data_IF_768209724528
#
_entry.id   IF_768209724528
#
_cell.length_a   1.000
_cell.length_b   1.000
_cell.length_c   1.000
_cell.angle_alpha   90.00
_cell.angle_beta   90.00
_cell.angle_gamma   90.00
#
_symmetry.space_group_name_H-M   'P 1'
#
loop_
_entity.id
_entity.type
_entity.pdbx_description
1 polymer ?
#
# COMPACT_ATOMS: atom_id res chain seq x y z
N UNK A 1 5.79 33.03 12.43
CA UNK A 1 5.14 33.78 11.11
C UNK A 1 6.07 33.97 10.03
N UNK A 2 6.58 32.58 9.08
CA UNK A 2 7.22 33.20 8.21
C UNK A 2 7.18 32.29 6.62
N UNK A 3 7.01 32.86 5.93
CA UNK A 3 6.69 32.13 4.37
C UNK A 3 7.85 32.68 3.61
N UNK A 4 8.49 31.39 3.09
CA UNK A 4 9.20 31.31 1.87
C UNK A 4 9.27 30.10 0.75
N UNK A 5 9.45 30.02 -0.21
CA UNK A 5 8.52 30.73 -1.27
C UNK A 5 8.57 29.50 -2.61
N UNK A 6 6.84 29.79 -3.68
CA UNK A 6 7.06 28.89 -4.63
C UNK A 6 8.26 28.86 -5.48
N UNK A 7 8.74 27.27 -6.24
CA UNK A 7 9.76 27.27 -7.13
C UNK A 7 10.14 25.54 -7.41
N UNK A 8 9.25 24.80 -6.93
CA UNK A 8 9.43 23.91 -7.57
C UNK A 8 8.77 22.55 -8.28
N UNK A 9 8.25 23.06 -9.75
CA UNK A 9 7.22 22.63 -10.61
C UNK A 9 7.93 21.96 -11.40
N UNK A 10 8.80 22.48 -12.19
CA UNK A 10 9.76 22.37 -13.18
C UNK A 10 10.69 21.33 -13.36
N UNK A 11 10.72 19.93 -12.94
CA UNK A 11 12.33 19.26 -13.50
C UNK A 11 11.53 17.48 -13.36
N UNK A 12 10.63 17.29 -13.42
CA UNK A 12 10.33 15.64 -13.58
C UNK A 12 9.47 15.29 -14.80
N UNK A 13 9.32 16.16 -16.27
CA UNK A 13 8.90 16.08 -17.36
C UNK A 13 10.13 15.63 -18.40
N UNK A 14 11.26 15.55 -17.97
CA UNK A 14 12.28 15.27 -19.17
C UNK A 14 12.98 13.94 -19.32
N UNK A 15 12.23 12.73 -18.90
CA UNK A 15 12.98 11.64 -18.45
C UNK A 15 11.92 10.45 -19.16
N UNK A 16 11.66 10.39 -20.09
CA UNK A 16 10.85 9.42 -21.25
C UNK A 16 10.10 9.95 -22.37
N UNK A 17 11.31 9.97 -23.37
CA UNK A 17 11.57 9.80 -24.23
C UNK A 17 12.65 9.06 -25.50
N UNK A 18 13.04 8.17 -24.81
CA UNK A 18 13.91 7.39 -25.70
C UNK A 18 12.90 6.52 -27.11
N UNK A 19 13.90 7.22 -28.28
CA UNK A 19 13.35 6.82 -29.70
C UNK A 19 14.22 5.56 -29.91
N UNK A 20 14.12 5.04 -30.98
CA UNK A 20 14.30 3.50 -31.79
C UNK A 20 13.88 3.27 -32.55
N UNK A 21 14.21 2.45 -33.91
CA UNK A 21 13.19 3.17 -35.47
C UNK A 21 13.56 2.22 -35.83
N UNK A 22 12.82 2.28 -37.31
CA UNK A 22 12.53 1.31 -38.23
C UNK A 22 11.56 1.20 -38.89
N UNK A 23 11.40 1.93 -40.22
CA UNK A 23 11.69 1.49 -41.86
C UNK A 23 10.48 0.50 -42.29
N UNK A 24 10.33 1.45 -43.80
CA UNK A 24 10.29 0.45 -44.72
C UNK A 24 8.64 0.79 -44.89
N UNK A 25 8.69 1.66 -46.57
CA UNK A 25 7.59 1.06 -47.63
C UNK A 25 6.43 1.19 -48.03
N UNK A 26 5.88 2.16 -48.53
CA UNK A 26 5.51 1.53 -50.01
C UNK A 26 4.10 1.63 -50.55
N UNK A 27 3.66 1.93 -51.32
CA UNK A 27 2.77 1.70 -52.69
C UNK A 27 0.93 1.87 -52.22
N UNK A 28 -0.05 2.21 -52.43
CA UNK A 28 0.16 2.59 -53.91
C UNK A 28 -1.60 2.45 -54.31
N UNK A 29 -2.48 3.32 -54.94
CA UNK A 29 -3.85 3.06 -55.78
C UNK A 29 -4.38 2.31 -54.81
N UNK A 30 -5.87 3.00 -54.61
CA UNK A 30 -7.08 3.69 -56.59
C UNK A 30 -7.97 4.14 -56.07
N UNK A 31 -8.54 4.87 -56.76
CA UNK A 31 -9.75 5.57 -56.61
C UNK A 31 -11.13 5.12 -56.89
N UNK A 32 -11.85 5.73 -56.50
CA UNK A 32 -13.44 5.53 -56.94
C UNK A 32 -13.95 4.29 -57.52
N UNK A 33 -15.30 4.26 -56.67
CA UNK A 33 -16.82 3.92 -58.18
C UNK A 33 -18.07 4.29 -57.11
N UNK A 34 -18.92 4.84 -57.22
CA UNK A 34 -19.98 5.42 -56.70
C UNK A 34 -21.31 4.64 -56.64
N UNK A 35 -21.99 4.99 -55.85
CA UNK A 35 -23.36 4.53 -55.05
C UNK A 35 -24.37 4.24 -56.45
N UNK A 36 -25.35 3.23 -55.96
CA UNK A 36 -26.37 3.19 -56.35
C UNK A 36 -27.57 3.90 -55.36
N UNK A 37 -28.45 4.56 -55.81
CA UNK A 37 -29.59 5.17 -54.71
C UNK A 37 -30.72 3.99 -54.85
N UNK A 38 -31.12 3.78 -53.75
CA UNK A 38 -32.54 3.08 -53.19
C UNK A 38 -33.28 3.37 -52.06
N UNK A 39 -34.18 4.16 -51.95
CA UNK A 39 -35.41 3.58 -51.58
C UNK A 39 -35.81 4.04 -49.85
N UNK A 40 -36.02 4.24 -49.12
CA UNK A 40 -36.54 4.36 -47.86
C UNK A 40 -37.19 3.41 -47.34
N UNK A 41 -36.97 3.44 -46.18
CA UNK A 41 -37.35 2.62 -45.09
C UNK A 41 -37.64 3.72 -43.57
N UNK A 42 -38.37 3.70 -43.10
CA UNK A 42 -39.28 4.56 -41.90
C UNK A 42 -38.58 4.34 -41.02
N UNK A 43 -38.17 5.15 -40.12
CA UNK A 43 -37.28 4.89 -38.92
C UNK A 43 -38.16 4.14 -38.13
N UNK A 44 -38.27 3.26 -37.86
CA UNK A 44 -39.37 2.65 -36.36
C UNK A 44 -38.52 2.57 -34.91
N UNK A 45 -39.06 4.01 -34.77
CA UNK A 45 -38.86 4.56 -33.09
C UNK A 45 -39.02 3.27 -31.81
N UNK A 46 -38.43 2.51 -32.01
CA UNK A 46 -38.27 1.57 -30.64
C UNK A 46 -38.41 2.14 -29.48
N UNK A 47 -38.99 2.89 -29.30
CA UNK A 47 -39.48 3.29 -27.62
C UNK A 47 -39.20 2.23 -26.62
N UNK A 48 -38.38 1.70 -26.69
CA UNK A 48 -38.17 0.85 -25.60
C UNK A 48 -38.62 0.98 -24.22
N UNK A 49 -39.65 0.91 -23.70
CA UNK A 49 -40.06 1.16 -22.34
C UNK A 49 -39.16 0.76 -21.36
N UNK A 50 -37.85 1.64 -20.91
CA UNK A 50 -37.06 1.30 -19.66
C UNK A 50 -38.43 0.96 -18.49
N UNK A 51 -38.01 -0.47 -18.54
CA UNK A 51 -39.11 -0.81 -17.21
C UNK A 51 -38.74 -0.77 -16.15
N UNK A 52 -39.70 0.46 -15.33
CA UNK A 52 -39.36 1.24 -14.80
C UNK A 52 -39.33 0.23 -12.78
N UNK A 53 -40.51 -0.89 -13.33
CA UNK A 53 -40.51 -1.97 -12.17
C UNK A 53 -39.03 -2.19 -12.07
N UNK A 54 -37.64 -2.33 -12.78
CA UNK A 54 -36.84 -3.04 -12.45
C UNK A 54 -35.95 -2.21 -11.46
N UNK A 55 -36.16 -0.98 -11.98
CA UNK A 55 -35.26 -0.11 -11.23
C UNK A 55 -35.49 0.08 -9.78
N UNK A 56 -36.27 -0.15 -8.44
CA UNK A 56 -35.85 -0.53 -7.59
C UNK A 56 -35.10 -2.02 -7.12
N UNK A 57 -35.32 -2.94 -7.57
CA UNK A 57 -34.35 -4.24 -7.80
C UNK A 57 -33.12 -3.84 -7.84
N UNK A 58 -32.96 -3.04 -8.76
CA UNK A 58 -31.49 -2.78 -9.48
C UNK A 58 -30.65 -1.61 -8.05
N UNK A 59 -31.90 -0.78 -7.79
CA UNK A 59 -31.53 0.60 -5.94
C UNK A 59 -30.74 -0.58 -5.33
N UNK A 60 -31.76 -1.54 -4.79
CA UNK A 60 -31.67 -2.98 -3.71
C UNK A 60 -30.25 -3.11 -3.83
N UNK A 61 -30.06 -4.20 -5.19
CA UNK A 61 -28.71 -4.61 -5.38
C UNK A 61 -27.88 -4.01 -5.70
N UNK A 62 -27.38 -2.64 -5.88
CA UNK A 62 -26.33 -1.40 -5.94
C UNK A 62 -26.24 -1.57 -4.14
N UNK A 63 -27.24 -1.68 -3.49
CA UNK A 63 -27.14 -1.28 -1.88
C UNK A 63 -26.53 -2.60 -1.43
N UNK A 64 -27.39 -3.85 -1.92
CA UNK A 64 -26.25 -5.23 -1.12
C UNK A 64 -24.73 -5.50 -1.70
N UNK A 65 -24.20 -5.12 -2.69
CA UNK A 65 -23.14 -4.94 -2.86
C UNK A 65 -22.50 -4.15 -1.78
N UNK A 66 -21.91 -4.67 -0.64
CA UNK A 66 -21.28 -3.91 0.14
C UNK A 66 -20.06 -2.93 -0.65
N UNK A 67 -19.87 -1.54 -0.18
CA UNK A 67 -19.02 -0.97 -0.45
C UNK A 67 -17.86 -1.33 0.52
N UNK A 68 -16.66 -1.03 -0.23
CA UNK A 68 -15.44 -1.66 0.43
C UNK A 68 -14.98 -0.78 1.55
N UNK A 69 -15.26 0.48 1.22
CA UNK A 69 -15.08 1.58 1.87
C UNK A 69 -16.06 1.50 3.74
N UNK A 70 -17.05 0.85 3.58
CA UNK A 70 -17.93 0.14 4.44
C UNK A 70 -17.20 -0.22 5.54
N UNK A 71 -16.27 -1.64 4.99
CA UNK A 71 -15.92 -2.81 5.79
C UNK A 71 -14.50 -2.18 6.17
N UNK A 72 -13.98 -1.27 5.43
CA UNK A 72 -12.48 -0.53 6.18
C UNK A 72 -13.05 0.52 7.23
N UNK A 73 -13.85 1.20 7.29
CA UNK A 73 -14.90 1.77 8.32
C UNK A 73 -15.26 0.87 9.55
N UNK A 74 -15.78 -0.17 9.45
CA UNK A 74 -15.90 -0.94 10.22
C UNK A 74 -14.78 -1.80 11.14
N UNK A 75 -13.54 -2.16 10.57
CA UNK A 75 -12.61 -2.45 10.40
C UNK A 75 -11.77 -1.28 11.45
N UNK A 76 -11.87 0.19 11.20
CA UNK A 76 -11.34 1.27 11.89
C UNK A 76 -12.46 1.31 13.87
N UNK A 77 -13.62 0.83 13.55
CA UNK A 77 -13.76 0.87 14.50
C UNK A 77 -13.72 -0.58 15.38
N UNK A 78 -13.79 -1.20 14.80
CA UNK A 78 -12.94 -2.73 15.54
C UNK A 78 -11.62 -2.63 15.93
N UNK A 79 -10.69 -1.58 15.46
CA UNK A 79 -9.37 -1.25 15.97
C UNK A 79 -9.48 -0.44 17.07
N UNK A 80 -10.63 0.11 17.44
CA UNK A 80 -10.91 0.68 18.51
C UNK A 80 -10.90 0.40 19.80
N UNK A 81 -11.32 -1.04 19.36
CA UNK A 81 -11.78 -2.25 20.45
C UNK A 81 -10.80 -3.57 19.99
N UNK A 82 -9.28 -2.78 20.03
CA UNK A 82 -8.43 -3.63 19.79
C UNK A 82 -8.35 -5.10 20.93
N UNK A 83 -8.48 -5.05 22.05
CA UNK A 83 -8.30 -6.45 22.34
C UNK A 83 -9.65 -7.51 22.46
N UNK A 84 -10.83 -6.65 21.54
CA UNK A 84 -11.78 -8.01 21.51
C UNK A 84 -11.88 -8.39 20.34
N UNK A 85 -11.22 -7.65 19.30
CA UNK A 85 -11.58 -7.99 17.93
C UNK A 85 -9.97 -8.22 17.27
N UNK A 86 -8.96 -8.62 18.17
CA UNK A 86 -7.76 -8.64 17.61
C UNK A 86 -6.93 -9.63 18.71
N UNK A 87 -5.93 -10.17 17.88
CA UNK A 87 -4.93 -10.80 18.83
C UNK A 87 -3.40 -10.70 18.20
N UNK A 88 -2.66 -11.34 18.86
CA UNK A 88 -0.85 -10.19 18.25
C UNK A 88 -0.43 -11.66 18.87
N UNK A 89 0.24 -12.27 17.84
CA UNK A 89 1.72 -13.17 18.29
C UNK A 89 3.17 -12.57 18.01
N UNK A 90 3.58 -12.39 18.62
CA UNK A 90 5.31 -12.41 18.46
C UNK A 90 6.07 -13.56 18.37
N UNK A 91 6.26 -14.03 17.15
CA UNK A 91 7.41 -15.28 17.52
C UNK A 91 8.92 -14.55 16.69
N UNK A 92 9.60 -15.46 15.80
CA UNK A 92 10.14 -14.48 14.36
C UNK A 92 9.13 -13.86 13.59
N UNK A 93 8.32 -13.87 13.58
CA UNK A 93 6.96 -13.42 12.99
C UNK A 93 6.27 -12.51 13.51
N UNK A 94 5.54 -11.36 13.07
CA UNK A 94 4.34 -10.75 13.82
C UNK A 94 2.94 -11.08 13.21
N UNK A 95 2.07 -11.86 13.90
CA UNK A 95 0.67 -11.79 13.12
C UNK A 95 -0.10 -11.36 13.63
N UNK A 96 -1.17 -10.91 12.99
CA UNK A 96 -2.42 -10.11 13.75
C UNK A 96 -3.43 -11.18 12.97
N UNK A 97 -4.08 -11.88 14.53
CA UNK A 97 -5.24 -12.30 13.96
C UNK A 97 -6.40 -11.80 14.57
N UNK A 98 -7.77 -11.87 13.76
CA UNK A 98 -8.97 -10.64 13.54
C UNK A 98 -10.10 -11.98 13.93
N UNK A 99 -10.23 -11.87 14.95
CA UNK A 99 -11.38 -12.51 15.87
C UNK A 99 -12.70 -12.34 15.45
N UNK A 100 -12.94 -11.32 14.57
CA UNK A 100 -13.89 -11.04 14.02
C UNK A 100 -14.04 -10.37 13.16
N UNK A 101 -13.23 -11.28 11.61
CA UNK A 101 -13.16 -11.00 10.30
C UNK A 101 -14.17 -10.08 9.45
N UNK A 102 -13.73 -8.46 9.44
CA UNK A 102 -14.45 -7.97 8.26
C UNK A 102 -14.66 -7.54 7.17
N UNK A 103 -13.00 -7.76 6.64
CA UNK A 103 -12.64 -7.77 5.31
C UNK A 103 -12.60 -8.79 4.59
N UNK A 104 -13.39 -8.35 3.50
CA UNK A 104 -13.07 -9.31 2.05
C UNK A 104 -11.99 -9.84 1.59
N UNK A 105 -12.06 -10.69 0.82
CA UNK A 105 -10.36 -10.78 -0.02
C UNK A 105 -10.57 -9.94 -1.44
N UNK A 106 -12.02 -9.63 -2.03
CA UNK A 106 -11.61 -8.61 -2.72
C UNK A 106 -12.23 -7.58 -2.28
N UNK A 107 -11.78 -7.30 -1.09
CA UNK A 107 -11.72 -5.56 -0.80
C UNK A 107 -9.91 -5.17 -0.92
N UNK A 108 -9.26 -6.55 -0.43
CA UNK A 108 -7.77 -6.72 -0.90
C UNK A 108 -7.31 -5.78 -2.05
N UNK A 109 -7.99 -6.37 -3.34
CA UNK A 109 -7.69 -5.72 -4.75
C UNK A 109 -8.21 -4.23 -4.66
N UNK A 110 -9.21 -4.25 -4.11
CA UNK A 110 -9.32 -2.65 -4.33
C UNK A 110 -8.55 -1.87 -3.66
N UNK A 111 -7.79 -2.01 -1.99
CA UNK A 111 -6.87 -1.45 -1.26
C UNK A 111 -5.69 -1.66 -2.27
N UNK A 112 -5.25 -2.66 -2.22
CA UNK A 112 -3.83 -3.30 -2.62
C UNK A 112 -3.79 -2.47 -4.31
N UNK A 113 -4.63 -2.66 -5.18
CA UNK A 113 -4.55 -2.19 -6.50
C UNK A 113 -3.45 -3.47 -7.17
N UNK A 114 -3.28 -4.28 -6.58
CA UNK A 114 -2.20 -5.22 -7.08
C UNK A 114 -2.99 -6.59 -7.02
N UNK A 115 -2.58 -7.68 -8.02
CA UNK A 115 -2.84 -9.29 -7.04
C UNK A 115 -2.12 -9.99 -6.53
N UNK A 116 -1.92 -10.80 -5.46
CA UNK A 116 -0.76 -11.08 -4.85
C UNK A 116 0.25 -11.96 -5.59
N UNK A 117 1.23 -12.06 -5.30
CA UNK A 117 2.16 -13.14 -5.86
C UNK A 117 1.92 -14.33 -6.38
N UNK A 118 0.89 -15.18 -4.58
CA UNK A 118 0.74 -16.58 -5.14
C UNK A 118 -0.75 -16.42 -4.71
N UNK A 119 -1.21 -17.31 -4.60
CA UNK A 119 -2.36 -17.72 -4.29
C UNK A 119 -2.64 -19.07 -3.87
N UNK A 120 -3.09 -19.73 -2.59
CA UNK A 120 -3.38 -21.34 -2.59
C UNK A 120 -4.21 -21.31 -1.43
N UNK A 121 -5.08 -22.47 -1.89
CA UNK A 121 -6.41 -22.84 -0.83
C UNK A 121 -5.55 -23.66 0.02
N UNK A 122 -6.45 -23.38 1.26
CA UNK A 122 -6.25 -24.26 1.95
C UNK A 122 -7.16 -25.01 3.28
N UNK A 123 -7.25 -26.07 4.06
CA UNK A 123 -8.48 -26.58 4.65
C UNK A 123 -9.24 -25.08 5.30
N UNK A 124 -8.82 -24.62 5.77
CA UNK A 124 -9.30 -23.44 6.48
C UNK A 124 -9.88 -22.32 5.64
N UNK A 125 -9.68 -21.95 4.46
CA UNK A 125 -10.08 -20.98 3.67
C UNK A 125 -8.92 -20.80 2.43
N UNK A 126 -8.00 -20.06 2.25
CA UNK A 126 -7.65 -19.80 1.40
C UNK A 126 -5.76 -18.81 1.70
N UNK A 127 -4.93 -18.71 1.16
CA UNK A 127 -3.68 -18.08 1.97
C UNK A 127 -3.39 -17.43 0.74
N UNK A 128 -3.06 -16.02 0.66
CA UNK A 128 -2.07 -15.10 -0.47
C UNK A 128 -0.95 -14.48 0.02
N UNK A 129 0.13 -14.36 -0.59
CA UNK A 129 1.65 -14.15 -0.27
C UNK A 129 1.57 -12.92 -1.58
N UNK A 130 2.04 -12.37 -0.73
CA UNK A 130 2.55 -10.66 -1.25
C UNK A 130 3.84 -10.74 -1.06
N UNK A 131 5.25 -10.88 -1.75
CA UNK A 131 6.74 -10.79 -1.95
C UNK A 131 6.74 -9.57 -2.83
N UNK A 132 7.81 -8.85 -2.32
CA UNK A 132 8.57 -7.70 -2.23
C UNK A 132 10.00 -7.73 -2.59
N UNK A 133 10.73 -7.88 -3.72
CA UNK A 133 12.04 -8.28 -3.62
C UNK A 133 12.83 -6.97 -3.38
N UNK A 134 13.74 -6.75 -2.54
CA UNK A 134 14.80 -5.74 -2.84
C UNK A 134 15.30 -5.36 -4.02
N UNK A 135 15.65 -3.97 -4.59
CA UNK A 135 16.31 -3.52 -5.33
C UNK A 135 17.44 -3.16 -5.25
N UNK A 136 18.78 -3.21 -6.18
CA UNK A 136 20.10 -2.34 -5.62
C UNK A 136 20.09 -1.08 -6.32
N UNK A 137 21.08 -0.36 -5.99
CA UNK A 137 21.41 0.89 -6.55
C UNK A 137 20.90 0.62 -8.16
N UNK A 138 21.57 -0.14 -8.76
CA UNK A 138 21.85 0.29 -10.14
C UNK A 138 19.89 -0.51 -10.14
N UNK A 139 19.33 -0.75 -9.60
CA UNK A 139 17.54 -0.92 -9.77
C UNK A 139 17.63 -2.84 -9.99
N UNK A 140 18.33 -3.63 -9.76
CA UNK A 140 18.44 -5.10 -9.82
C UNK A 140 18.33 -5.72 -8.90
N UNK A 141 17.00 -6.93 -9.22
CA UNK A 141 16.24 -7.30 -8.02
C UNK A 141 17.34 -8.45 -7.21
N UNK A 142 17.75 -7.92 -5.80
CA UNK A 142 18.18 -9.00 -4.94
C UNK A 142 17.49 -10.13 -4.38
N UNK A 143 16.95 -11.32 -5.30
CA UNK A 143 16.16 -12.34 -4.71
C UNK A 143 16.23 -12.96 -3.50
N UNK A 144 17.53 -12.76 -2.79
CA UNK A 144 17.57 -13.08 -1.19
C UNK A 144 17.22 -12.57 -0.37
N UNK A 145 16.55 -10.75 -0.54
CA UNK A 145 16.24 -10.01 0.19
C UNK A 145 14.98 -9.71 0.14
N UNK A 146 14.19 -10.35 0.38
CA UNK A 146 12.28 -10.50 0.43
C UNK A 146 11.42 -9.87 1.42
N UNK A 147 10.88 -8.79 1.46
CA UNK A 147 9.85 -8.70 2.35
C UNK A 147 8.49 -9.38 1.84
N UNK A 148 7.75 -9.87 2.84
CA UNK A 148 6.72 -11.00 2.15
C UNK A 148 6.00 -10.58 3.42
N UNK A 149 4.47 -10.45 2.97
CA UNK A 149 3.06 -10.46 3.30
C UNK A 149 2.32 -11.53 3.48
N UNK A 150 1.76 -12.08 4.31
CA UNK A 150 0.70 -13.48 4.21
C UNK A 150 -0.82 -13.32 4.99
N UNK A 151 -1.34 -13.25 4.15
CA UNK A 151 -2.94 -13.11 4.79
C UNK A 151 -3.86 -14.43 4.07
N UNK A 152 -4.33 -14.99 5.39
CA UNK A 152 -5.37 -15.82 5.04
C UNK A 152 -6.73 -15.50 5.48
N UNK A 153 -7.64 -15.70 4.57
CA UNK A 153 -8.95 -15.91 4.26
C UNK A 153 -9.72 -16.89 4.87
N UNK A 154 -10.44 -16.80 6.03
CA UNK A 154 -11.34 -18.11 6.30
C UNK A 154 -12.45 -18.48 5.12
N UNK A 155 -13.21 -19.85 5.37
CA UNK A 155 -14.46 -20.10 3.95
C UNK A 155 -15.32 -19.54 3.78
N UNK A 156 -15.64 -18.16 4.54
CA UNK A 156 -16.43 -16.95 4.31
C UNK A 156 -15.55 -16.26 3.60
N UNK A 157 -14.02 -16.45 3.03
CA UNK A 157 -13.31 -15.28 2.69
C UNK A 157 -13.30 -14.07 3.20
N UNK A 158 -13.07 -14.19 4.06
CA UNK A 158 -12.97 -13.08 5.10
C UNK A 158 -11.65 -12.88 5.87
N UNK A 159 -10.81 -11.72 5.91
CA UNK A 159 -9.28 -11.87 6.22
C UNK A 159 -8.87 -12.42 8.04
N UNK A 160 -8.82 -13.43 8.27
CA UNK A 160 -8.63 -13.81 9.50
C UNK A 160 -6.98 -13.93 9.90
N UNK A 161 -6.58 -13.82 8.90
CA UNK A 161 -5.06 -13.30 9.67
C UNK A 161 -4.01 -12.75 9.00
N UNK A 162 -3.07 -12.08 9.21
CA UNK A 162 -2.17 -11.25 8.32
C UNK A 162 -0.82 -11.12 9.10
N UNK A 163 0.25 -11.68 8.60
CA UNK A 163 1.13 -12.36 8.89
C UNK A 163 2.60 -11.13 7.87
N UNK A 164 3.39 -10.70 8.96
CA UNK A 164 4.56 -9.52 8.59
C UNK A 164 5.82 -10.76 8.65
N UNK A 165 6.35 -10.76 7.79
CA UNK A 165 7.98 -11.54 7.39
C UNK A 165 9.00 -11.17 8.68
N UNK A 166 9.83 -11.98 9.01
CA UNK A 166 11.23 -10.97 9.62
C UNK A 166 11.96 -10.05 8.86
N UNK A 167 11.73 -9.98 7.86
CA UNK A 167 12.42 -8.75 7.10
C UNK A 167 12.15 -7.46 7.36
N UNK A 168 10.43 -7.48 7.10
CA UNK A 168 9.77 -5.68 7.52
C UNK A 168 9.65 -5.69 8.80
N UNK A 169 9.97 -6.34 10.12
CA UNK A 169 10.10 -6.31 11.36
C UNK A 169 11.82 -6.00 11.81
N UNK A 170 12.58 -6.07 10.79
CA UNK A 170 13.78 -5.18 11.09
C UNK A 170 13.91 -3.57 11.26
N UNK A 171 13.14 -3.32 10.15
CA UNK A 171 12.70 -1.07 10.46
C UNK A 171 11.17 -1.03 11.09
N UNK A 172 10.87 -2.15 11.13
CA UNK A 172 9.27 -1.70 12.09
C UNK A 172 9.20 -3.21 13.09
N UNK A 173 9.56 -2.64 14.09
CA UNK A 173 9.88 -3.81 15.17
C UNK A 173 8.47 -3.83 15.76
N UNK A 174 8.04 -5.24 16.67
CA UNK A 174 6.74 -5.61 16.86
C UNK A 174 6.14 -4.90 17.56
N UNK A 175 6.75 -4.17 18.42
CA UNK A 175 6.36 -3.18 19.64
C UNK A 175 5.45 -1.95 18.98
N UNK A 176 6.44 -1.32 17.63
CA UNK A 176 6.20 -0.47 17.52
C UNK A 176 5.01 -0.41 16.47
N UNK A 177 5.15 -1.29 15.47
CA UNK A 177 3.94 -2.29 14.76
C UNK A 177 2.56 -2.30 15.48
N UNK A 178 2.43 -2.70 16.52
CA UNK A 178 1.39 -3.06 17.23
C UNK A 178 1.03 -1.76 17.80
N UNK A 179 1.17 -0.63 18.39
CA UNK A 179 1.58 0.53 18.88
C UNK A 179 0.51 1.46 17.83
N UNK A 180 1.00 1.12 16.48
CA UNK A 180 0.55 1.68 15.45
C UNK A 180 -0.43 1.40 14.49
N UNK A 181 -1.21 -0.05 14.96
CA UNK A 181 -1.76 -0.40 14.41
C UNK A 181 -3.11 -0.51 15.22
N UNK A 182 -2.51 -0.48 16.40
CA UNK A 182 -3.98 0.22 17.88
C UNK A 182 -4.14 1.72 17.36
N UNK A 183 -2.77 2.19 17.23
CA UNK A 183 -3.29 4.19 17.10
C UNK A 183 -4.43 3.83 16.02
N UNK A 184 -4.68 3.62 14.42
CA UNK A 184 -5.42 3.36 13.56
C UNK A 184 -6.43 3.40 14.12
N UNK A 185 -7.29 3.07 15.45
CA UNK A 185 -8.87 3.38 15.84
C UNK A 185 -8.86 4.79 16.33
N UNK A 186 -7.81 5.14 17.09
CA UNK A 186 -8.11 6.80 17.94
C UNK A 186 -8.06 7.71 16.38
N UNK A 187 -7.41 7.61 15.33
CA UNK A 187 -7.23 8.19 14.28
C UNK A 187 -8.22 8.95 14.07
N UNK A 188 -7.94 10.23 13.26
CA UNK A 188 -8.65 11.51 12.55
C UNK A 188 -8.26 11.05 11.23
N UNK A 189 -9.48 10.78 10.35
CA UNK A 189 -9.39 10.51 8.94
C UNK A 189 -9.46 11.78 8.42
N UNK A 190 -8.34 12.44 7.70
CA UNK A 190 -8.27 13.35 7.19
C UNK A 190 -9.03 13.25 5.72
N UNK A 191 -9.75 13.88 5.47
CA UNK A 191 -11.08 13.47 4.17
C UNK A 191 -10.46 13.88 2.88
N UNK A 192 -9.75 15.30 2.85
CA UNK A 192 -9.12 15.64 1.79
C UNK A 192 -7.77 15.24 1.48
N UNK A 193 -7.32 15.03 2.17
CA UNK A 193 -6.11 13.96 1.45
C UNK A 193 -6.33 12.45 1.79
N UNK A 194 -7.69 12.03 2.63
CA UNK A 194 -8.05 10.33 2.42
C UNK A 194 -6.18 9.42 3.05
N UNK A 195 -5.91 10.55 4.43
CA UNK A 195 -5.03 10.26 4.97
C UNK A 195 -5.09 9.87 6.34
N UNK A 196 -5.10 8.78 6.56
CA UNK A 196 -5.29 8.44 8.73
C UNK A 196 -3.96 8.83 9.09
N UNK A 197 -4.48 10.04 9.98
CA UNK A 197 -3.12 10.57 10.68
C UNK A 197 -4.04 10.10 12.38
N UNK A 198 -2.75 10.14 13.39
CA UNK A 198 -2.85 9.87 14.61
C UNK A 198 -1.94 11.43 15.27
N UNK A 199 -2.88 11.98 16.17
CA UNK A 199 -1.92 13.51 16.74
C UNK A 199 -0.70 12.39 18.11
N UNK A 200 0.12 12.51 18.05
CA UNK A 200 1.50 12.03 18.88
C UNK A 200 0.83 12.22 20.15
N UNK A 201 0.19 13.05 20.91
CA UNK A 201 -0.31 12.76 21.91
C UNK A 201 -1.06 11.11 22.35
N UNK A 202 -1.95 10.86 21.18
CA UNK A 202 -2.74 10.21 21.19
C UNK A 202 -1.67 8.55 20.92
N UNK A 203 -0.87 8.49 20.34
CA UNK A 203 0.37 7.45 20.39
C UNK A 203 0.59 6.86 21.81
N UNK A 204 0.39 5.45 21.83
CA UNK A 204 0.61 4.58 22.99
C UNK A 204 2.20 5.20 23.00
N UNK A 205 2.66 4.58 24.49
CA UNK A 205 4.30 5.04 24.76
C UNK A 205 4.95 3.82 25.14
N UNK A 206 5.94 3.47 24.20
CA UNK A 206 6.04 2.00 23.92
C UNK A 206 7.97 1.45 24.07
N UNK A 207 7.73 1.02 25.27
CA UNK A 207 9.08 1.03 25.67
C UNK A 207 9.55 -0.68 24.89
N UNK A 208 10.74 0.03 23.76
CA UNK A 208 11.78 -0.78 23.28
C UNK A 208 12.36 -0.49 22.34
N UNK A 209 13.42 -0.93 21.90
CA UNK A 209 14.64 -0.84 21.20
C UNK A 209 14.33 -0.43 19.69
N UNK A 210 14.63 0.66 19.23
CA UNK A 210 14.44 1.53 17.58
C UNK A 210 15.33 0.56 17.11
N UNK A 211 14.80 0.49 15.53
CA UNK A 211 15.73 -0.10 14.89
C UNK A 211 17.15 0.45 14.63
N UNK A 212 18.33 -0.58 14.35
CA UNK A 212 19.78 0.02 13.66
C UNK A 212 20.23 0.10 12.42
N UNK A 213 20.55 0.36 11.74
CA UNK A 213 21.52 0.58 10.51
C UNK A 213 21.87 -1.04 10.58
N UNK A 214 22.84 -0.98 11.61
CA UNK A 214 23.67 -2.74 11.46
C UNK A 214 22.55 -3.74 11.46
N UNK A 215 21.57 -3.62 11.96
CA UNK A 215 20.44 -5.34 12.02
C UNK A 215 19.71 -4.95 10.53
N UNK A 216 19.55 -3.61 10.07
CA UNK A 216 18.44 -3.32 8.54
C UNK A 216 20.08 -3.32 7.60
N UNK A 217 20.96 -3.47 7.82
CA UNK A 217 22.58 -3.63 6.52
C UNK A 217 22.93 -5.14 6.84
N UNK A 218 22.40 -6.25 8.17
CA UNK A 218 22.93 -7.43 8.21
C UNK A 218 21.38 -8.20 7.38
N UNK A 219 20.35 -7.82 7.06
CA UNK A 219 18.82 -8.35 6.60
C UNK A 219 18.65 -7.79 5.39
N UNK A 220 18.93 -6.66 5.30
CA UNK A 220 18.36 -5.78 3.87
C UNK A 220 19.74 -5.45 2.63
N UNK A 221 20.68 -5.62 3.70
CA UNK A 221 21.43 -4.85 2.98
C UNK A 221 22.13 -3.88 3.00
N UNK A 222 22.88 -3.30 1.65
CA UNK A 222 23.05 -1.54 1.42
C UNK A 222 21.82 -1.03 0.52
N UNK A 223 21.30 0.22 1.21
CA UNK A 223 20.40 1.06 0.47
C UNK A 223 20.10 0.81 -1.05
N UNK A 224 19.59 1.38 -1.45
CA UNK A 224 19.43 1.58 -3.60
C UNK A 224 19.87 2.77 -3.14
N UNK A 225 19.55 3.67 -2.48
CA UNK A 225 20.15 5.65 -2.57
C UNK A 225 20.25 5.69 -0.98
N UNK A 226 21.37 7.12 -0.84
CA UNK A 226 21.77 7.15 0.03
C UNK A 226 21.36 9.07 0.05
N UNK A 227 20.72 9.77 0.35
CA UNK A 227 20.58 11.20 0.36
C UNK A 227 20.79 12.15 1.81
N UNK A 228 20.64 13.07 1.75
CA UNK A 228 19.79 14.31 2.98
C UNK A 228 18.87 14.40 3.05
N UNK A 229 18.15 14.64 3.90
CA UNK A 229 16.78 15.61 3.90
C UNK A 229 16.57 16.10 5.32
N UNK A 230 16.24 17.10 5.70
CA UNK A 230 15.92 17.70 6.61
C UNK A 230 16.97 17.96 7.21
N UNK A 231 18.11 17.64 7.15
CA UNK A 231 19.30 17.61 7.69
C UNK A 231 19.35 16.24 8.31
N UNK A 232 18.96 15.37 8.01
CA UNK A 232 19.04 13.85 8.70
C UNK A 232 19.76 13.40 7.38
N UNK A 233 20.43 11.99 7.80
CA UNK A 233 20.41 11.39 6.80
C UNK A 233 19.58 10.36 6.18
N UNK A 234 18.89 10.19 4.86
CA UNK A 234 17.60 9.47 4.66
C UNK A 234 18.97 8.49 3.14
N UNK A 235 18.25 6.92 4.20
CA UNK A 235 18.49 5.78 3.30
C UNK A 235 17.11 5.51 2.95
N UNK A 236 17.56 5.13 1.65
CA UNK A 236 16.13 4.46 0.58
C UNK A 236 16.20 3.24 -0.17
N UNK A 237 15.76 2.36 0.25
CA UNK A 237 15.02 1.05 0.29
C UNK A 237 13.92 0.68 -0.79
N UNK A 238 14.17 0.94 -2.01
CA UNK A 238 13.14 0.24 -3.29
C UNK A 238 13.11 -1.07 -3.56
N UNK A 239 11.65 -1.30 -3.20
CA UNK A 239 11.18 -2.97 -3.26
C UNK A 239 10.34 -2.86 -4.70
N UNK A 240 10.33 -4.09 -5.37
CA UNK A 240 9.35 -4.24 -6.47
C UNK A 240 8.80 -5.39 -6.11
N UNK A 241 7.57 -5.66 -6.41
CA UNK A 241 6.90 -7.07 -6.56
C UNK A 241 5.86 -7.81 -7.58
N UNK A 242 6.41 -8.79 -7.71
CA UNK A 242 5.82 -9.93 -8.91
C UNK A 242 4.25 -9.90 -8.54
N UNK A 243 3.38 -10.14 -9.69
CA UNK A 243 2.17 -10.12 -10.07
C UNK A 243 2.22 -10.25 -11.32
N UNK A 244 1.07 -11.33 -11.47
CA UNK A 244 0.59 -11.57 -13.00
C UNK A 244 -0.08 -10.29 -13.19
N UNK A 245 -0.69 -9.61 -12.77
CA UNK A 245 -1.42 -8.60 -13.55
C UNK A 245 -2.14 -7.07 -13.12
N UNK A 246 -0.99 -5.92 -12.72
CA UNK A 246 -1.96 -4.68 -12.35
C UNK A 246 -2.59 -3.76 -13.96
N UNK A 247 -3.26 -3.02 -13.52
CA UNK A 247 -3.74 -2.24 -14.20
C UNK A 247 -2.76 -1.33 -14.84
N UNK A 248 -2.80 -0.85 -15.73
CA UNK A 248 -1.65 0.40 -16.47
C UNK A 248 -1.68 1.68 -15.60
N UNK A 249 -2.77 2.06 -15.25
CA UNK A 249 -3.03 3.48 -14.22
C UNK A 249 -2.14 3.35 -12.69
N UNK A 250 -1.85 1.89 -12.77
CA UNK A 250 -2.11 1.39 -11.25
C UNK A 250 -0.28 1.12 -11.01
N UNK A 251 0.12 0.86 -12.43
CA UNK A 251 1.76 0.40 -12.37
C UNK A 251 2.98 0.67 -11.22
N UNK A 252 2.63 1.93 -10.85
CA UNK A 252 3.68 2.52 -9.45
C UNK A 252 3.01 1.35 -8.38
N UNK A 253 2.29 0.67 -8.08
CA UNK A 253 1.57 -0.22 -6.85
C UNK A 253 2.62 -1.82 -7.07
N UNK A 254 3.33 -1.99 -7.93
CA UNK A 254 4.63 -2.88 -7.82
C UNK A 254 6.03 -2.13 -7.18
N UNK A 255 5.63 -1.03 -7.45
CA UNK A 255 7.06 -0.39 -6.37
C UNK A 255 6.74 -0.13 -5.03
N UNK A 256 7.54 -0.79 -3.89
CA UNK A 256 7.26 -0.22 -2.54
C UNK A 256 8.45 0.40 -2.13
N UNK A 257 8.55 1.15 -1.19
CA UNK A 257 9.33 1.97 -0.62
C UNK A 257 9.87 1.73 0.83
N UNK A 258 11.11 2.08 1.31
CA UNK A 258 11.12 2.13 3.07
C UNK A 258 12.07 3.40 3.11
N UNK A 259 11.94 4.51 3.56
CA UNK A 259 12.68 5.41 3.32
C UNK A 259 13.10 5.46 5.33
N UNK A 260 14.25 5.28 5.39
CA UNK A 260 14.90 5.08 7.18
C UNK A 260 15.66 6.29 7.32
N UNK A 261 15.37 7.60 8.12
CA UNK A 261 15.71 8.55 8.57
C UNK A 261 17.11 8.73 10.16
N UNK A 262 18.11 8.90 9.87
CA UNK A 262 19.22 9.03 10.98
C UNK A 262 19.73 10.31 10.96
N UNK A 263 20.06 10.30 12.29
CA UNK A 263 20.60 11.75 12.42
C UNK A 263 21.74 11.25 12.08
N UNK A 264 22.71 12.60 11.52
CA UNK A 264 24.02 12.88 10.43
C UNK A 264 24.66 12.05 11.41
N UNK A 265 25.61 10.82 11.09
CA UNK A 265 26.56 9.81 11.74
C UNK A 265 25.71 9.15 13.21
N UNK A 266 24.41 8.75 12.94
CA UNK A 266 23.84 7.97 14.31
C UNK A 266 23.55 6.86 13.65
N UNK A 267 23.13 6.30 13.96
CA UNK A 267 22.93 4.66 13.78
C UNK A 267 21.49 4.45 14.05
N UNK A 268 20.84 4.60 14.70
CA UNK A 268 19.58 4.49 15.32
C UNK A 268 18.50 5.51 14.09
N UNK A 269 17.66 4.46 13.84
CA UNK A 269 16.79 4.87 13.49
C UNK A 269 15.36 5.87 13.64
N UNK A 270 15.46 6.86 13.49
CA UNK A 270 14.95 8.23 13.98
C UNK A 270 12.87 8.02 13.76
N UNK A 271 12.88 7.85 11.82
CA UNK A 271 12.09 7.77 11.46
C UNK A 271 11.61 6.88 10.19
N UNK A 272 10.65 6.48 10.15
CA UNK A 272 10.30 5.48 8.52
C UNK A 272 9.09 5.85 8.07
N UNK A 273 9.30 6.68 6.78
CA UNK A 273 8.48 6.70 6.05
C UNK A 273 8.25 5.50 4.68
N UNK A 274 7.40 4.36 5.11
CA UNK A 274 7.10 3.95 3.77
C UNK A 274 6.05 3.12 3.02
N UNK A 275 6.15 2.48 1.75
CA UNK A 275 5.17 2.25 1.04
C UNK A 275 4.65 1.36 0.49
N UNK A 276 3.84 0.15 1.24
CA UNK A 276 3.81 -1.72 0.48
C UNK A 276 2.04 -1.57 0.51
N UNK A 277 1.88 -2.36 -0.63
CA UNK A 277 0.77 -2.31 -1.31
C UNK A 277 -0.36 -1.50 -1.36
N UNK A 278 0.43 -0.59 -1.68
CA UNK A 278 -0.50 0.76 -2.10
C UNK A 278 -0.79 1.48 -0.34
N UNK A 279 -0.39 0.80 0.43
CA UNK A 279 -0.43 1.76 1.68
C UNK A 279 0.79 2.54 2.07
N UNK A 280 0.40 3.98 2.31
CA UNK A 280 1.31 4.60 2.93
C UNK A 280 1.41 4.75 4.58
N UNK A 281 2.53 4.83 5.26
CA UNK A 281 2.65 4.57 6.63
C UNK A 281 4.07 5.77 7.01
N UNK A 282 3.69 6.53 7.93
CA UNK A 282 5.03 7.26 8.65
C UNK A 282 5.16 7.06 9.77
N UNK A 283 5.71 6.43 10.49
CA UNK A 283 6.31 6.47 12.09
C UNK A 283 7.72 7.20 12.23
N UNK A 284 7.33 8.19 13.33
CA UNK A 284 8.37 8.68 13.68
C UNK A 284 8.40 7.98 15.42
N UNK A 285 9.61 7.46 15.33
CA UNK A 285 9.97 6.51 17.01
C UNK A 285 9.96 7.38 18.11
N UNK A 286 10.30 8.42 17.99
CA UNK A 286 11.03 9.65 19.09
C UNK A 286 9.43 9.73 19.62
N UNK A 287 8.13 9.96 18.65
CA UNK A 287 6.92 10.11 19.55
C UNK A 287 6.29 9.09 20.43
N UNK A 288 6.75 7.77 19.72
CA UNK A 288 6.26 6.88 20.99
C UNK A 288 7.33 6.29 21.74
N UNK A 289 8.47 6.85 22.02
CA UNK A 289 9.48 6.59 23.23
C UNK A 289 8.99 7.59 24.31
N UNK A 290 8.85 6.72 25.33
CA UNK A 290 8.55 7.33 26.69
C UNK A 290 9.94 8.18 26.88
N UNK A 291 10.42 9.35 27.09
CA UNK A 291 11.28 9.78 27.53
C UNK A 291 12.10 9.46 28.03
N UNK A 292 13.23 8.50 28.38
CA UNK A 292 13.94 8.11 29.73
C UNK A 292 14.67 9.18 30.57
N UNK A 293 13.53 9.56 31.33
CA UNK A 293 13.71 10.52 32.31
C UNK A 293 15.39 10.38 32.22
N UNK A 294 15.99 11.57 31.88
CA UNK A 294 17.44 11.72 31.82
C UNK A 294 17.74 11.50 33.12
N UNK A 295 18.46 10.74 33.63
CA UNK A 295 19.31 10.07 34.97
C UNK A 295 19.66 11.39 35.77
N UNK A 296 18.70 11.81 36.91
CA UNK A 296 19.22 12.77 37.35
C UNK A 296 20.44 11.58 38.65
N UNK A 297 21.52 11.50 38.01
CA UNK A 297 22.88 11.02 39.42
C UNK A 297 22.23 12.21 40.00
N UNK A 298 21.87 11.99 41.50
CA UNK A 298 22.84 12.25 42.72
C UNK A 298 23.96 11.56 43.26
#
# INVERSE_FOLDING_TARGET
MTTVPIGFKNRLAALIRGRFPGTGGGRGISAANPLPTAAGQPAASARRGLNWRMLPLFTLALTLAGCVWLHVLELKNQITEFDTNFSVKVTDHFTVYFLNPVLHADDYFTLAKVEPTKKATTPEGSRWTQVFTKLDAAGKAETKKTVVFTFDFNKEDLLAKWDFSPAFLVFMPPKFLEAAIRSLGKSKVNTDERHVQVAPEDLPKVRAEQPTREKIYATLGQPSEITQEDGMTMEVYRFRTETTYVKEEYQTRHQAYANMYYEPGGDIVEKVNARFLGLKFAVDFRNFIELRAAGKSN
#
